data_IF_587909602706
#
_entry.id   IF_587909602706
#
_cell.length_a   1.000
_cell.length_b   1.000
_cell.length_c   1.000
_cell.angle_alpha   90.00
_cell.angle_beta   90.00
_cell.angle_gamma   90.00
#
_symmetry.space_group_name_H-M   'P 1'
#
loop_
_entity.id
_entity.type
_entity.pdbx_description
1 polymer ?
#
# COMPACT_ATOMS: atom_id res chain seq x y z
N UNK A 1 10.85 12.97 3.32
CA UNK A 1 10.40 12.45 4.65
C UNK A 1 11.10 10.60 5.20
N UNK A 2 11.84 10.66 6.22
CA UNK A 2 11.78 8.97 5.95
C UNK A 2 10.78 8.45 6.47
N UNK A 3 10.23 7.12 5.57
CA UNK A 3 9.13 6.26 6.59
C UNK A 3 9.90 5.28 7.46
N UNK A 4 9.38 5.49 8.55
CA UNK A 4 9.64 4.85 9.55
C UNK A 4 8.17 4.38 10.65
N UNK A 5 8.83 3.25 11.45
CA UNK A 5 7.87 3.12 12.44
C UNK A 5 6.62 4.56 13.21
N UNK A 6 7.58 5.51 13.53
CA UNK A 6 7.42 6.72 14.56
C UNK A 6 6.53 7.13 13.63
N UNK A 7 6.87 7.71 12.14
CA UNK A 7 6.02 8.59 11.29
C UNK A 7 4.67 7.97 10.54
N UNK A 8 4.88 6.56 10.69
CA UNK A 8 3.67 5.95 9.81
C UNK A 8 2.74 5.78 11.62
N UNK A 9 3.19 5.91 12.83
CA UNK A 9 1.98 5.40 13.71
C UNK A 9 1.07 7.00 13.76
N UNK A 10 2.08 8.50 13.56
CA UNK A 10 2.02 9.52 13.53
C UNK A 10 0.66 9.45 12.77
N UNK A 11 1.14 9.27 11.22
CA UNK A 11 0.26 9.39 10.07
C UNK A 11 -0.84 8.65 10.29
N UNK A 12 -1.20 7.49 10.83
CA UNK A 12 -2.20 6.57 11.04
C UNK A 12 -3.34 7.15 11.52
N UNK A 13 -2.73 7.97 12.98
CA UNK A 13 -3.39 8.85 14.10
C UNK A 13 -3.96 10.07 13.39
N UNK A 14 -3.21 10.56 13.16
CA UNK A 14 -3.77 12.16 12.07
C UNK A 14 -4.84 11.76 10.88
N UNK A 15 -4.59 10.57 10.28
CA UNK A 15 -5.34 10.15 9.28
C UNK A 15 -6.95 10.02 10.18
N UNK A 16 -7.10 9.30 11.20
CA UNK A 16 -8.35 8.76 11.97
C UNK A 16 -8.86 7.65 11.23
N UNK A 17 -8.29 6.88 10.18
CA UNK A 17 -8.71 5.49 9.72
C UNK A 17 -8.12 5.18 9.21
N UNK A 18 -7.44 3.80 8.70
CA UNK A 18 -6.44 3.32 7.62
C UNK A 18 -7.53 2.18 6.71
N UNK A 19 -7.72 2.40 5.61
CA UNK A 19 -8.15 2.22 4.73
C UNK A 19 -7.66 1.00 4.34
N UNK A 20 -8.32 -0.77 4.25
CA UNK A 20 -7.71 -1.92 3.67
C UNK A 20 -8.74 -2.67 2.83
N UNK A 21 -7.45 -2.44 1.20
CA UNK A 21 -8.63 -3.10 0.37
C UNK A 21 -7.77 -3.81 -0.89
N UNK A 22 -8.21 -4.63 -1.80
CA UNK A 22 -7.45 -5.18 -2.69
C UNK A 22 -8.47 -5.24 -3.88
N UNK A 23 -7.90 -5.29 -5.23
CA UNK A 23 -8.36 -5.72 -6.11
C UNK A 23 -7.78 -6.06 -7.33
N UNK A 24 -8.42 -6.92 -8.07
CA UNK A 24 -7.58 -8.11 -9.24
C UNK A 24 -7.06 -7.45 -10.25
N UNK A 25 -7.46 -6.26 -11.10
CA UNK A 25 -6.96 -5.37 -11.89
C UNK A 25 -6.06 -4.64 -11.34
N UNK A 26 -4.84 -4.25 -11.82
CA UNK A 26 -3.73 -3.18 -11.03
C UNK A 26 -4.14 -1.89 -11.39
N UNK A 27 -5.12 -1.76 -12.35
CA UNK A 27 -5.03 -0.26 -12.82
C UNK A 27 -6.63 0.71 -12.41
N UNK A 28 -7.52 -0.89 -11.65
CA UNK A 28 -8.69 -0.26 -11.02
C UNK A 28 -7.72 -0.13 -9.31
N UNK A 29 -7.02 -1.20 -9.23
CA UNK A 29 -6.49 -0.82 -7.84
C UNK A 29 -5.65 0.94 -7.78
N UNK A 30 -4.68 0.98 -8.70
CA UNK A 30 -4.12 2.24 -9.13
C UNK A 30 -5.28 4.01 -8.58
N UNK A 31 -6.21 3.17 -9.58
CA UNK A 31 -7.19 4.81 -9.85
C UNK A 31 -8.08 4.92 -8.37
N UNK A 32 -8.28 4.01 -6.89
CA UNK A 32 -8.45 3.40 -5.95
C UNK A 32 -7.63 4.58 -5.56
N UNK A 33 -6.44 4.02 -5.36
CA UNK A 33 -5.00 4.64 -4.85
C UNK A 33 -5.22 5.87 -4.91
N UNK A 34 -5.37 6.83 -6.11
CA UNK A 34 -5.35 7.83 -6.92
C UNK A 34 -6.69 8.62 -5.86
N UNK A 35 -7.52 7.98 -6.20
CA UNK A 35 -9.27 8.71 -5.29
C UNK A 35 -8.75 9.03 -4.03
N UNK A 36 -8.51 7.95 -3.46
CA UNK A 36 -8.09 7.85 -2.00
C UNK A 36 -7.22 9.07 -1.35
N UNK A 37 -6.30 8.96 -2.12
CA UNK A 37 -5.22 10.21 -2.45
C UNK A 37 -5.72 11.59 -2.24
N UNK A 38 -6.50 11.36 -3.50
CA UNK A 38 -6.92 13.10 -3.86
C UNK A 38 -8.23 13.42 -2.37
N UNK A 39 -8.89 12.26 -2.11
CA UNK A 39 -9.57 12.70 -0.48
C UNK A 39 -8.75 12.54 0.47
N UNK A 40 -7.57 12.94 0.31
CA UNK A 40 -6.55 13.07 1.74
C UNK A 40 -6.05 11.84 2.61
N UNK A 41 -6.48 10.58 1.86
CA UNK A 41 -5.44 9.47 2.24
C UNK A 41 -4.13 9.41 2.17
N UNK A 42 -3.13 9.17 3.10
CA UNK A 42 -1.52 9.48 3.29
C UNK A 42 -1.30 7.98 3.41
N UNK A 43 -2.16 7.39 4.39
CA UNK A 43 -1.67 6.10 4.94
C UNK A 43 -2.98 4.98 4.54
N UNK A 44 -2.31 3.89 3.72
CA UNK A 44 -3.24 2.39 3.06
C UNK A 44 -2.85 0.99 3.46
N UNK A 45 -3.26 0.10 3.75
CA UNK A 45 -2.86 -1.11 3.68
C UNK A 45 -3.51 -1.89 2.67
N UNK A 46 -2.63 -2.17 1.86
CA UNK A 46 -3.04 -3.29 0.22
C UNK A 46 -2.90 -4.41 0.90
N UNK A 47 -3.90 -5.86 0.42
CA UNK A 47 -3.72 -6.67 1.47
C UNK A 47 -3.66 -8.04 0.36
N UNK A 48 -2.83 -9.31 1.14
CA UNK A 48 -2.60 -9.84 -0.15
C UNK A 48 -3.61 -11.08 0.29
N UNK A 49 -4.84 -10.90 -0.77
CA UNK A 49 -6.04 -11.81 -0.55
C UNK A 49 -6.58 -12.33 -2.02
N UNK A 50 -5.65 -12.08 -3.13
CA UNK A 50 -5.82 -12.39 -4.42
C UNK A 50 -4.86 -12.94 -4.89
N UNK A 51 -4.96 -13.90 -5.65
CA UNK A 51 -3.42 -14.21 -6.39
C UNK A 51 -2.37 -12.74 -7.75
N UNK A 52 -3.10 -11.68 -7.19
CA UNK A 52 -2.93 -10.58 -8.71
C UNK A 52 -2.47 -9.73 -7.56
N UNK A 53 -2.61 -10.39 -5.77
CA UNK A 53 -1.56 -9.22 -5.40
C UNK A 53 -0.10 -8.64 -5.58
N UNK A 54 0.22 -9.72 -4.76
CA UNK A 54 1.93 -9.43 -5.57
C UNK A 54 2.34 -8.53 -6.64
N UNK A 55 1.84 -8.84 -7.87
CA UNK A 55 2.05 -8.16 -8.94
C UNK A 55 1.48 -6.85 -8.87
N UNK A 56 0.11 -6.69 -8.04
CA UNK A 56 -0.17 -5.23 -8.30
C UNK A 56 0.43 -4.39 -7.50
N UNK A 57 0.79 -5.18 -6.14
CA UNK A 57 1.14 -4.43 -5.09
C UNK A 57 2.88 -3.74 -5.95
N UNK A 58 3.70 -4.49 -7.07
CA UNK A 58 4.66 -3.82 -7.70
C UNK A 58 4.54 -2.87 -8.18
N UNK A 59 3.44 -2.78 -8.98
CA UNK A 59 2.83 -1.95 -10.31
C UNK A 59 2.71 -0.60 -9.41
N UNK A 60 2.30 -0.34 -8.27
CA UNK A 60 1.28 0.43 -7.24
C UNK A 60 2.55 1.02 -6.84
N UNK A 61 3.67 0.14 -6.29
CA UNK A 61 4.85 0.89 -5.87
C UNK A 61 5.91 1.35 -6.91
N UNK A 62 5.46 1.32 -8.06
CA UNK A 62 6.40 2.47 -9.24
C UNK A 62 5.31 3.24 -9.50
N UNK A 63 3.81 3.54 -9.44
CA UNK A 63 3.06 4.28 -9.54
C UNK A 63 3.62 5.59 -8.35
N UNK A 64 3.66 4.98 -7.29
CA UNK A 64 3.65 5.67 -6.23
C UNK A 64 4.98 6.76 -6.08
N UNK A 65 6.33 6.03 -6.66
CA UNK A 65 7.27 6.83 -6.80
C UNK A 65 7.54 8.02 -7.56
N UNK A 66 6.29 8.45 -8.19
CA UNK A 66 6.41 9.07 -9.63
C UNK A 66 5.19 10.35 -8.91
N UNK A 67 4.21 9.62 -8.00
CA UNK A 67 2.72 10.55 -8.31
C UNK A 67 2.19 11.16 -6.82
N UNK A 68 3.08 9.71 -5.89
CA UNK A 68 2.41 10.04 -4.44
C UNK A 68 3.49 10.09 -3.55
N UNK A 69 4.66 10.41 -3.47
CA UNK A 69 6.10 10.61 -2.77
C UNK A 69 5.53 10.42 -1.04
N UNK A 70 4.44 10.93 -0.66
CA UNK A 70 4.17 11.19 0.59
C UNK A 70 3.65 10.06 1.03
N UNK A 71 2.74 9.76 -0.04
CA UNK A 71 1.73 7.89 0.79
C UNK A 71 2.72 7.16 1.22
N UNK A 72 2.27 6.60 2.68
CA UNK A 72 2.97 5.35 3.20
C UNK A 72 2.04 3.71 2.56
N UNK A 73 2.59 3.25 1.81
CA UNK A 73 1.67 1.80 1.27
C UNK A 73 2.25 0.57 2.37
N UNK A 74 1.47 0.17 3.04
CA UNK A 74 1.24 -0.70 3.90
C UNK A 74 1.24 -2.22 3.14
N UNK A 75 1.38 -3.25 3.21
CA UNK A 75 0.69 -4.87 2.89
C UNK A 75 0.21 -5.62 4.26
N UNK A 76 -0.81 -6.08 4.40
CA UNK A 76 -1.59 -7.16 5.30
C UNK A 76 -1.94 -8.17 4.62
N UNK A 77 -2.03 -9.32 5.21
CA UNK A 77 -2.97 -10.50 4.99
C UNK A 77 -1.37 -11.56 5.04
N UNK A 78 -0.52 -10.96 5.07
CA UNK A 78 0.56 -12.39 5.36
C UNK A 78 0.57 -13.22 6.14
N UNK A 79 0.40 -14.75 5.60
CA UNK A 79 0.29 -15.49 6.58
C UNK A 79 1.54 -16.62 6.38
N UNK A 80 2.53 -16.75 5.81
CA UNK A 80 3.46 -17.49 5.77
C UNK A 80 5.47 -16.97 5.45
N UNK A 81 6.03 -17.41 5.64
CA UNK A 81 7.88 -16.83 5.47
C UNK A 81 7.83 -16.77 4.05
N UNK A 82 7.10 -17.44 3.05
CA UNK A 82 7.00 -17.35 1.27
C UNK A 82 6.34 -16.15 1.35
N UNK A 83 5.30 -15.37 1.63
CA UNK A 83 4.46 -14.59 1.20
C UNK A 83 5.14 -13.84 2.11
N UNK A 84 6.05 -13.71 3.30
CA UNK A 84 6.82 -12.43 3.21
C UNK A 84 7.92 -12.17 2.94
N UNK A 85 8.67 -12.93 2.36
CA UNK A 85 9.71 -13.23 1.24
C UNK A 85 9.45 -12.39 0.21
N UNK A 86 8.75 -12.77 -0.38
CA UNK A 86 7.75 -12.24 -1.76
C UNK A 86 7.82 -10.52 -1.55
N UNK A 87 6.78 -10.65 -1.00
CA UNK A 87 6.86 -8.98 -0.73
C UNK A 87 7.90 -7.83 0.15
N UNK A 88 9.04 -8.45 0.76
CA UNK A 88 10.63 -7.64 0.82
C UNK A 88 11.09 -7.68 -0.36
N UNK A 89 11.04 -9.08 -1.13
CA UNK A 89 11.33 -8.08 -2.61
C UNK A 89 10.64 -7.44 -3.32
N UNK A 90 9.16 -7.50 -2.94
CA UNK A 90 8.52 -5.90 -3.65
C UNK A 90 8.90 -4.70 -2.96
N UNK A 91 9.86 -4.39 -2.03
CA UNK A 91 9.90 -3.23 -1.27
C UNK A 91 9.25 -2.89 -0.05
N UNK A 92 8.47 -3.33 0.43
CA UNK A 92 6.84 -3.61 1.14
C UNK A 92 7.73 -2.89 2.16
#
# INVERSE_FOLDING_TARGET
MTKDKETTIAAIKNQGMLPLFYYEDAQVSLEIVRALYKGGVRVFEYTNRGKAALENFKFLKKALKTEMQDLFLGIGTIKNKKELADFLAADA
#
